data_IF_076847499778
#
_entry.id   IF_076847499778
#
_cell.length_a   1.000
_cell.length_b   1.000
_cell.length_c   1.000
_cell.angle_alpha   90.00
_cell.angle_beta   90.00
_cell.angle_gamma   90.00
#
_symmetry.space_group_name_H-M   'P 1'
#
loop_
_entity.id
_entity.type
_entity.pdbx_description
1 polymer ?
#
# COMPACT_ATOMS: atom_id res chain seq x y z
N UNK A 1 11.89 17.56 -9.30
CA UNK A 1 12.11 17.66 -9.25
C UNK A 1 12.61 18.73 -9.65
N UNK A 2 12.68 19.28 -9.98
CA UNK A 2 13.13 19.39 -9.80
C UNK A 2 13.50 19.40 -10.88
N UNK A 3 13.88 19.61 -11.06
CA UNK A 3 14.32 19.50 -11.12
C UNK A 3 15.40 19.17 -11.30
N UNK A 4 15.56 19.54 -11.11
CA UNK A 4 16.43 19.20 -11.46
C UNK A 4 17.30 19.20 -10.71
N UNK A 5 17.33 19.42 -10.16
CA UNK A 5 18.70 19.00 -9.50
C UNK A 5 19.38 18.53 -9.62
N UNK A 6 19.46 18.54 -9.59
CA UNK A 6 20.04 18.21 -10.12
C UNK A 6 20.08 17.69 -10.75
N UNK A 7 21.51 17.47 -10.85
CA UNK A 7 21.28 17.06 -11.60
C UNK A 7 22.16 17.07 -12.07
N UNK A 8 23.04 16.78 -11.94
CA UNK A 8 23.84 16.93 -12.13
C UNK A 8 25.16 15.75 -11.78
N UNK A 9 25.37 15.11 -11.61
CA UNK A 9 25.98 14.00 -11.53
C UNK A 9 26.07 13.43 -12.99
N UNK A 10 26.92 12.12 -12.81
CA UNK A 10 27.00 11.32 -13.70
C UNK A 10 25.53 10.66 -14.33
N UNK A 11 25.16 10.24 -15.35
CA UNK A 11 24.21 10.10 -16.33
C UNK A 11 23.92 8.65 -15.93
N UNK A 12 24.59 7.74 -15.22
CA UNK A 12 24.43 6.64 -14.72
C UNK A 12 23.97 6.51 -13.28
N UNK A 13 24.52 7.47 -12.66
CA UNK A 13 24.80 7.73 -11.08
C UNK A 13 22.88 8.20 -10.92
N UNK A 14 22.70 8.85 -11.79
CA UNK A 14 21.44 9.60 -11.91
C UNK A 14 20.12 9.02 -12.13
N UNK A 15 20.18 8.11 -13.11
CA UNK A 15 19.37 7.06 -13.33
C UNK A 15 19.15 5.84 -12.24
N UNK A 16 20.18 5.19 -11.97
CA UNK A 16 20.13 4.17 -10.86
C UNK A 16 19.53 5.36 -9.74
N UNK A 17 19.89 6.36 -9.15
CA UNK A 17 19.25 6.71 -8.10
C UNK A 17 17.45 7.14 -8.61
N UNK A 18 17.48 7.61 -9.68
CA UNK A 18 15.40 7.37 -9.88
C UNK A 18 14.84 5.93 -9.76
N UNK A 19 15.79 5.05 -10.19
CA UNK A 19 15.09 3.66 -10.46
C UNK A 19 14.48 4.00 -8.60
N UNK A 20 15.64 3.28 -7.88
CA UNK A 20 15.25 3.31 -6.32
C UNK A 20 14.30 4.43 -6.30
N UNK A 21 14.61 5.56 -6.01
CA UNK A 21 13.79 6.45 -5.70
C UNK A 21 12.04 6.44 -6.18
N UNK A 22 11.95 6.30 -7.39
CA UNK A 22 10.60 5.81 -7.77
C UNK A 22 10.00 4.50 -7.33
N UNK A 23 10.35 3.94 -6.78
CA UNK A 23 9.53 2.98 -5.99
C UNK A 23 9.01 3.09 -4.98
N UNK A 24 10.04 4.03 -3.99
CA UNK A 24 9.53 5.03 -2.60
C UNK A 24 8.41 5.89 -3.02
N UNK A 25 8.86 6.63 -3.78
CA UNK A 25 7.71 7.19 -4.59
C UNK A 25 6.12 6.99 -4.79
N UNK A 26 6.08 5.56 -5.52
CA UNK A 26 5.02 4.82 -6.07
C UNK A 26 4.39 4.01 -4.11
N UNK A 27 5.33 3.94 -3.59
CA UNK A 27 4.50 3.38 -2.15
C UNK A 27 4.16 4.29 -0.87
N UNK A 28 4.89 5.78 -1.50
CA UNK A 28 4.49 6.78 -0.69
C UNK A 28 2.94 7.80 -1.37
N UNK A 29 2.98 7.67 -2.29
CA UNK A 29 1.73 8.08 -2.93
C UNK A 29 0.75 7.30 -2.57
N UNK A 30 0.72 5.85 -2.49
CA UNK A 30 -0.32 5.28 -1.58
C UNK A 30 -0.57 5.37 -0.04
N UNK A 31 0.87 5.40 0.66
CA UNK A 31 0.27 5.77 1.89
C UNK A 31 -0.39 6.27 2.06
N UNK A 32 -0.83 6.26 3.25
CA UNK A 32 -1.94 6.61 4.07
C UNK A 32 -3.04 6.37 4.92
N UNK A 33 -4.22 6.67 5.53
CA UNK A 33 -5.43 6.13 6.24
C UNK A 33 -6.26 5.75 5.19
N UNK A 34 -7.12 4.99 4.81
CA UNK A 34 -7.71 5.00 4.03
C UNK A 34 -9.18 4.27 5.10
N UNK A 35 -10.20 4.81 4.69
CA UNK A 35 -12.06 4.69 5.49
C UNK A 35 -12.82 3.82 4.31
N UNK A 36 -13.64 3.19 5.19
CA UNK A 36 -14.90 2.70 4.16
C UNK A 36 -15.78 3.44 4.94
N UNK A 37 -17.35 3.06 4.62
CA UNK A 37 -18.05 3.63 5.05
C UNK A 37 -18.78 3.50 6.46
N UNK A 38 -18.51 2.40 6.85
CA UNK A 38 -18.74 1.47 8.14
C UNK A 38 -17.48 1.68 9.38
N UNK A 39 -16.67 2.43 9.29
CA UNK A 39 -15.83 2.86 10.44
C UNK A 39 -14.32 1.93 10.57
N UNK A 40 -14.45 0.97 9.06
CA UNK A 40 -13.22 0.58 9.57
C UNK A 40 -11.91 1.21 8.94
N UNK A 41 -10.79 1.29 8.98
CA UNK A 41 -9.71 1.91 8.54
C UNK A 41 -8.87 0.91 8.22
N UNK A 42 -7.96 1.36 7.37
CA UNK A 42 -6.76 0.30 6.71
C UNK A 42 -5.32 1.55 6.37
N UNK A 43 -4.57 1.44 7.27
CA UNK A 43 -3.18 2.23 7.20
C UNK A 43 -2.23 1.92 6.40
N UNK A 44 -1.49 2.28 5.79
CA UNK A 44 -0.04 1.92 4.75
C UNK A 44 0.54 2.93 5.21
N UNK A 45 1.85 2.61 5.44
CA UNK A 45 3.21 3.29 5.65
C UNK A 45 3.91 3.71 4.09
N UNK A 46 4.92 4.08 4.39
CA UNK A 46 5.30 4.16 3.50
C UNK A 46 6.67 3.00 3.09
N UNK A 47 6.55 1.97 3.94
CA UNK A 47 7.61 0.96 3.72
C UNK A 47 6.44 0.13 3.04
N UNK A 48 5.71 0.42 2.77
CA UNK A 48 4.58 -1.36 2.37
C UNK A 48 4.11 -1.97 3.71
N UNK A 49 4.09 -1.66 4.63
CA UNK A 49 3.05 -2.67 5.65
C UNK A 49 1.45 -1.63 5.87
N UNK A 50 0.59 -2.47 6.19
CA UNK A 50 -0.61 -1.95 6.72
C UNK A 50 -1.18 -3.01 7.56
N UNK A 51 -1.84 -1.83 8.24
CA UNK A 51 -3.02 -2.86 9.25
C UNK A 51 -4.55 -2.25 8.63
N UNK A 52 -5.41 -3.01 9.08
CA UNK A 52 -6.29 -3.12 9.22
C UNK A 52 -7.27 -2.91 10.28
N UNK A 53 -8.24 -2.33 10.92
CA UNK A 53 -9.09 -2.16 11.93
C UNK A 53 -10.34 -2.21 11.96
N UNK A 54 -10.64 -2.75 12.73
CA UNK A 54 -12.45 -2.89 12.83
C UNK A 54 -12.78 -3.22 13.92
N UNK A 55 -13.91 -2.20 13.93
CA UNK A 55 -14.41 -2.20 15.21
C UNK A 55 -13.33 -2.28 16.93
N UNK A 56 -12.07 -1.54 16.61
CA UNK A 56 -11.27 -1.41 17.90
C UNK A 56 -10.34 -2.74 17.69
N UNK A 57 -10.58 -3.66 16.99
CA UNK A 57 -9.97 -4.55 16.63
C UNK A 57 -8.64 -4.29 15.40
N UNK A 58 -7.56 -3.86 15.97
CA UNK A 58 -6.17 -4.21 14.85
C UNK A 58 -5.82 -5.36 14.28
N UNK A 59 -5.70 -5.51 12.65
CA UNK A 59 -4.72 -6.86 12.27
C UNK A 59 -3.34 -6.31 13.14
N UNK A 60 -2.39 -7.51 12.45
CA UNK A 60 -1.34 -7.43 12.82
C UNK A 60 -0.66 -6.54 11.42
N UNK A 61 0.54 -6.07 11.10
CA UNK A 61 1.30 -5.45 10.31
C UNK A 61 1.49 -6.36 9.10
N UNK A 62 0.82 -6.25 7.87
CA UNK A 62 0.85 -7.33 7.16
C UNK A 62 1.81 -6.91 5.90
N UNK A 63 2.79 -6.91 5.09
CA UNK A 63 3.47 -6.17 3.93
C UNK A 63 2.56 -6.74 2.77
N UNK A 64 2.04 -5.35 1.77
CA UNK A 64 2.25 -5.42 0.82
C UNK A 64 3.29 -5.47 -0.62
N UNK A 65 4.20 -5.76 -0.17
CA UNK A 65 5.22 -5.25 -0.82
C UNK A 65 6.19 -4.45 -1.32
N UNK A 66 7.06 -4.58 -2.29
CA UNK A 66 7.58 -3.63 -3.18
C UNK A 66 6.62 -3.39 -4.52
N UNK A 67 6.02 -2.15 -4.86
CA UNK A 67 5.36 -1.89 -5.97
C UNK A 67 6.00 -1.62 -7.08
N UNK A 68 5.53 -2.17 -8.36
CA UNK A 68 6.13 -2.50 -9.78
C UNK A 68 5.37 -1.51 -10.36
N UNK A 69 5.95 -0.37 -11.37
CA UNK A 69 4.82 0.31 -12.32
C UNK A 69 3.71 0.03 -12.54
N UNK A 70 3.35 -1.13 -12.86
CA UNK A 70 1.79 -1.62 -13.02
C UNK A 70 1.02 -2.68 -12.44
N UNK A 71 2.01 -3.25 -11.04
CA UNK A 71 1.37 -3.80 -10.25
C UNK A 71 0.52 -3.28 -9.60
N UNK A 72 -1.09 -3.38 -9.08
CA UNK A 72 -1.77 -2.81 -8.32
C UNK A 72 -2.40 -3.80 -7.24
N UNK A 73 -2.25 -5.18 -7.46
CA UNK A 73 -2.98 -5.96 -7.02
C UNK A 73 -1.53 -6.40 -5.73
N UNK A 74 -1.99 -6.75 -4.23
CA UNK A 74 -1.06 -7.06 -3.32
C UNK A 74 -1.60 -8.58 -2.48
N UNK A 75 -0.82 -9.80 -2.62
CA UNK A 75 -1.44 -10.97 -1.65
C UNK A 75 -0.60 -11.12 -0.68
N UNK A 76 -1.30 -11.21 0.18
CA UNK A 76 -1.23 -11.63 1.93
C UNK A 76 -1.79 -11.99 2.77
N UNK A 77 -0.98 -12.77 3.67
CA UNK A 77 -1.20 -13.68 4.96
C UNK A 77 -1.72 -12.31 5.88
N UNK A 78 -3.31 -12.13 6.49
CA UNK A 78 -3.81 -11.15 7.58
C UNK A 78 -3.82 -11.91 8.47
N UNK A 79 -3.96 -11.18 9.29
CA UNK A 79 -3.67 -12.20 11.01
C UNK A 79 -4.49 -10.86 12.02
N UNK A 80 -5.63 -11.44 12.25
CA UNK A 80 -6.84 -10.34 12.71
C UNK A 80 -7.62 -11.36 13.96
N UNK A 81 -7.29 -10.44 14.84
CA UNK A 81 -8.21 -11.90 16.07
C UNK A 81 -7.83 -12.60 16.49
N UNK A 82 -6.26 -13.04 16.29
CA UNK A 82 -5.79 -14.37 16.69
C UNK A 82 -6.04 -15.19 15.22
N UNK A 83 -6.55 -14.56 14.00
CA UNK A 83 -7.15 -15.83 12.89
C UNK A 83 -6.17 -15.25 11.85
N UNK A 84 -5.77 -16.18 11.28
CA UNK A 84 -5.04 -16.16 9.87
C UNK A 84 -6.13 -16.64 8.37
N UNK A 85 -5.68 -14.76 7.89
CA UNK A 85 -6.39 -15.15 6.48
C UNK A 85 -5.56 -15.13 5.44
N UNK A 86 -4.96 -16.63 4.84
CA UNK A 86 -4.08 -16.46 3.90
C UNK A 86 -4.63 -15.85 2.27
N UNK A 87 -5.89 -16.00 2.27
CA UNK A 87 -6.57 -15.55 0.89
C UNK A 87 -6.51 -14.22 1.06
N UNK A 88 -6.32 -13.17 1.04
CA UNK A 88 -5.92 -11.91 1.63
C UNK A 88 -5.51 -11.12 0.55
N UNK A 89 -6.34 -10.33 -0.42
CA UNK A 89 -5.97 -8.90 -1.68
C UNK A 89 -5.90 -7.96 -0.67
N UNK A 90 -4.64 -6.95 -1.45
CA UNK A 90 -5.47 -5.56 -1.99
C UNK A 90 -4.80 -4.68 -2.77
N UNK A 91 -6.05 -4.53 -3.43
CA UNK A 91 -6.06 -4.06 -4.85
C UNK A 91 -6.64 -2.55 -5.21
N UNK A 92 -5.53 -1.67 -5.65
CA UNK A 92 -6.19 -0.32 -5.42
C UNK A 92 -6.72 -0.12 -6.99
N UNK A 93 -7.60 0.76 -7.34
CA UNK A 93 -8.60 1.17 -8.24
C UNK A 93 -7.93 2.24 -8.97
N UNK A 94 -6.99 2.93 -8.18
CA UNK A 94 -6.74 4.20 -7.99
C UNK A 94 -5.65 4.70 -7.08
N UNK A 95 -5.46 5.72 -7.23
CA UNK A 95 -4.49 6.45 -6.19
C UNK A 95 -5.30 6.29 -4.69
N UNK A 96 -5.87 6.98 -4.52
CA UNK A 96 -6.51 6.82 -3.23
C UNK A 96 -7.91 6.17 -2.95
N UNK A 97 -8.15 4.52 -3.84
CA UNK A 97 -9.55 4.08 -3.63
C UNK A 97 -8.45 2.78 -3.52
N UNK A 98 -8.77 1.74 -2.72
CA UNK A 98 -8.44 0.20 -2.70
C UNK A 98 -9.78 -0.19 -2.19
N UNK A 99 -9.28 -1.59 -2.60
CA UNK A 99 -10.29 -2.72 -2.00
C UNK A 99 -9.38 -3.83 -1.47
N UNK A 100 -10.03 -4.28 -0.28
CA UNK A 100 -9.46 -5.52 0.51
C UNK A 100 -10.32 -6.78 0.47
N UNK A 101 -10.03 -7.57 0.00
CA UNK A 101 -10.70 -8.64 0.05
C UNK A 101 -9.73 -9.82 0.99
N UNK A 102 -11.00 -10.24 2.02
CA UNK A 102 -10.15 -10.99 2.97
C UNK A 102 -11.12 -12.33 2.78
N UNK A 103 -10.19 -13.14 2.80
CA UNK A 103 -10.35 -14.62 2.07
C UNK A 103 -10.48 -15.24 0.95
N UNK A 104 -10.57 -13.62 0.68
CA UNK A 104 -11.12 -14.64 -0.96
C UNK A 104 -12.36 -13.98 -1.31
N UNK A 105 -13.35 -14.02 -0.30
CA UNK A 105 -14.87 -13.39 -0.20
C UNK A 105 -15.37 -11.98 0.04
N UNK A 106 -14.59 -11.73 1.20
CA UNK A 106 -15.25 -10.31 1.97
C UNK A 106 -14.59 -9.15 1.38
N UNK A 107 -15.38 -8.25 0.92
CA UNK A 107 -14.83 -7.22 0.32
C UNK A 107 -14.91 -5.97 1.01
N UNK A 108 -14.12 -5.12 1.06
CA UNK A 108 -14.55 -4.05 1.55
C UNK A 108 -13.12 -2.68 1.33
N UNK A 109 -14.38 -1.48 0.62
CA UNK A 109 -14.13 -0.62 -0.34
C UNK A 109 -13.77 0.35 0.66
N UNK A 110 -12.15 0.65 0.35
CA UNK A 110 -11.45 2.00 1.19
C UNK A 110 -11.36 2.94 0.24
N UNK A 111 -11.29 4.43 0.83
CA UNK A 111 -10.99 5.43 0.41
C UNK A 111 -9.58 6.44 1.15
N UNK A 112 -9.38 6.75 0.84
CA UNK A 112 -8.38 8.12 1.66
C UNK A 112 -8.42 9.75 0.75
N UNK A 113 -8.53 10.48 1.58
CA UNK A 113 -8.99 11.94 1.26
C UNK A 113 -7.61 12.45 0.69
#
# INVERSE_FOLDING_TARGET
>A
MNSKFKIIFSLSFLIYFQILYSNDIFLSKRSGEYYDNFGRTLTIDNFGYGIFEEKGIKSQSFKIGQPRSVETTYKFTMILGGRYYANTYLYFTDKNNCILVINGYLKYYFERD
#
